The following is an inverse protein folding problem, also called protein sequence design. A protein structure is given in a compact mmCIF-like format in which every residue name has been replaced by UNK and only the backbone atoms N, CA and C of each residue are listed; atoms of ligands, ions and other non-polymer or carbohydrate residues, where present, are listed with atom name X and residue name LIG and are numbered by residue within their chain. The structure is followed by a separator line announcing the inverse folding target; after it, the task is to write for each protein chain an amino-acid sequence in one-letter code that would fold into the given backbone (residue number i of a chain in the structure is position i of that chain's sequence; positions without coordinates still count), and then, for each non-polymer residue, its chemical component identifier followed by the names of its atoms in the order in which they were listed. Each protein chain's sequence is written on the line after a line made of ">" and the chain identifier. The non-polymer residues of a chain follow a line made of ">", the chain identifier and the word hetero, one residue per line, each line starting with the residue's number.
data_IF_809848242997
#
_entry.id   IF_809848242997
#
_cell.length_a   1.000
_cell.length_b   1.000
_cell.length_c   1.000
_cell.angle_alpha   90.00
_cell.angle_beta   90.00
_cell.angle_gamma   90.00
#
_symmetry.space_group_name_H-M   'P 1'
#
loop_
_entity.id
_entity.type
_entity.pdbx_description
1 polymer ?
#
# COMPACT_ATOMS: atom_id res chain seq x y z
N UNK A 1 -1.64 -39.78 89.65
CA UNK A 1 -0.97 -38.88 88.94
C UNK A 1 -0.15 -38.61 87.59
N UNK A 2 -1.12 -37.95 86.80
CA UNK A 2 -0.89 -37.49 85.47
C UNK A 2 -1.20 -38.29 84.31
N UNK A 3 -2.38 -38.50 84.27
CA UNK A 3 -2.51 -38.94 82.16
C UNK A 3 -2.37 -37.94 82.19
N UNK A 4 -1.41 -37.52 81.19
CA UNK A 4 -1.02 -36.60 80.31
C UNK A 4 -2.30 -36.31 79.32
N UNK A 5 -2.99 -35.75 79.43
CA UNK A 5 -3.93 -35.27 78.15
C UNK A 5 -2.95 -34.32 76.88
N UNK A 6 -2.95 -35.56 76.14
CA UNK A 6 -2.44 -35.51 74.35
C UNK A 6 -2.97 -33.94 73.65
N UNK A 7 -3.00 -33.13 74.06
CA UNK A 7 -3.53 -31.89 73.74
C UNK A 7 -3.26 -31.21 72.16
N UNK A 8 -2.58 -32.48 71.64
CA UNK A 8 -2.12 -31.95 69.90
C UNK A 8 -2.84 -31.19 68.97
N UNK A 9 -2.57 -30.02 68.69
CA UNK A 9 -3.46 -29.42 67.72
C UNK A 9 -3.89 -29.98 66.42
N UNK A 10 -5.81 -30.65 66.39
CA UNK A 10 -5.30 -31.59 65.05
C UNK A 10 -5.28 -30.01 64.30
N UNK A 11 -4.16 -30.49 63.30
CA UNK A 11 -4.01 -29.32 62.45
C UNK A 11 -5.66 -30.16 61.16
N UNK A 12 -6.42 -28.94 61.70
CA UNK A 12 -7.13 -29.31 60.34
C UNK A 12 -6.92 -28.35 59.06
N UNK A 13 -6.12 -29.50 57.89
CA UNK A 13 -6.16 -29.27 56.95
C UNK A 13 -7.19 -28.98 55.94
N UNK A 14 -7.79 -27.81 55.60
CA UNK A 14 -8.96 -26.90 55.29
C UNK A 14 -7.82 -26.92 53.68
N UNK A 15 -8.34 -28.11 53.40
CA UNK A 15 -8.08 -28.25 51.90
C UNK A 15 -9.12 -27.54 50.82
N UNK A 16 -8.85 -26.31 50.84
CA UNK A 16 -9.71 -25.48 49.77
C UNK A 16 -9.81 -26.32 48.44
N UNK A 17 -10.30 -27.12 47.83
CA UNK A 17 -10.04 -27.39 46.77
C UNK A 17 -10.99 -26.41 45.72
N UNK A 18 -10.12 -25.95 45.42
CA UNK A 18 -10.69 -24.93 44.01
C UNK A 18 -10.94 -25.69 42.78
N UNK A 19 -12.44 -26.10 43.10
CA UNK A 19 -13.71 -26.32 41.84
C UNK A 19 -12.81 -25.17 40.50
N UNK A 20 -12.06 -25.74 39.79
CA UNK A 20 -11.68 -25.13 38.69
C UNK A 20 -12.39 -24.89 37.39
N UNK A 21 -13.69 -25.06 37.75
CA UNK A 21 -14.95 -24.71 36.43
C UNK A 21 -15.95 -23.81 36.46
N UNK A 22 -16.21 -23.06 36.78
CA UNK A 22 -17.19 -22.24 36.10
C UNK A 22 -17.33 -22.81 34.42
N UNK A 23 -18.58 -23.30 33.79
CA UNK A 23 -18.31 -23.36 32.59
C UNK A 23 -18.11 -22.27 31.87
N UNK A 24 -18.60 -20.98 32.28
CA UNK A 24 -18.59 -19.75 31.60
C UNK A 24 -17.22 -19.36 31.64
N UNK A 25 -16.46 -19.25 32.77
CA UNK A 25 -14.97 -18.85 32.75
C UNK A 25 -14.46 -19.56 31.14
N UNK A 26 -14.65 -21.05 31.30
CA UNK A 26 -13.67 -21.59 30.02
C UNK A 26 -14.13 -21.81 28.95
N UNK A 27 -15.56 -21.24 28.81
CA UNK A 27 -16.00 -21.07 27.47
C UNK A 27 -15.70 -19.48 27.08
N UNK A 28 -15.46 -18.43 28.03
CA UNK A 28 -14.94 -16.92 28.29
C UNK A 28 -13.27 -17.24 27.40
N UNK A 29 -12.62 -18.26 28.16
CA UNK A 29 -11.60 -17.98 27.53
C UNK A 29 -11.59 -18.87 26.20
N UNK A 30 -11.83 -19.82 25.57
CA UNK A 30 -12.24 -20.77 24.44
C UNK A 30 -12.55 -19.73 23.27
N UNK A 31 -13.37 -18.62 23.74
CA UNK A 31 -13.85 -17.36 22.99
C UNK A 31 -12.98 -16.30 22.93
N UNK A 32 -12.36 -16.20 23.55
CA UNK A 32 -11.10 -15.27 23.31
C UNK A 32 -9.94 -15.62 22.69
N UNK A 33 -9.26 -17.10 23.30
CA UNK A 33 -8.29 -17.35 22.16
C UNK A 33 -9.08 -17.38 20.59
N UNK A 34 -10.23 -18.21 20.34
CA UNK A 34 -10.68 -17.94 18.90
C UNK A 34 -11.14 -16.45 18.37
N UNK A 35 -11.29 -15.73 18.87
CA UNK A 35 -11.15 -13.97 18.81
C UNK A 35 -9.62 -13.73 18.50
N UNK A 36 -8.76 -13.97 19.18
CA UNK A 36 -7.19 -13.84 18.75
C UNK A 36 -7.13 -14.36 17.45
N UNK A 37 -7.16 -15.66 17.26
CA UNK A 37 -7.17 -16.28 16.65
C UNK A 37 -7.36 -15.60 15.06
N UNK A 38 -8.78 -15.32 14.91
CA UNK A 38 -9.75 -15.01 13.78
C UNK A 38 -8.63 -13.50 13.32
N UNK A 39 -9.03 -12.86 14.79
CA UNK A 39 -8.01 -11.32 14.15
C UNK A 39 -6.70 -11.37 13.35
N UNK A 40 -5.67 -12.60 14.01
CA UNK A 40 -4.46 -12.17 13.25
C UNK A 40 -4.77 -13.03 11.58
N UNK A 41 -5.58 -14.20 11.74
CA UNK A 41 -5.73 -14.59 10.51
C UNK A 41 -6.98 -13.13 9.48
N UNK A 42 -7.75 -12.71 9.75
CA UNK A 42 -8.03 -11.74 9.07
C UNK A 42 -7.03 -10.53 8.71
N UNK A 43 -6.12 -9.92 9.49
CA UNK A 43 -5.16 -9.04 9.37
C UNK A 43 -4.42 -9.77 8.46
N UNK A 44 -3.52 -11.19 8.73
CA UNK A 44 -3.01 -11.30 7.05
C UNK A 44 -3.71 -12.17 5.95
N UNK A 45 -4.55 -12.55 6.39
CA UNK A 45 -5.57 -12.19 4.67
C UNK A 45 -5.74 -11.19 4.26
N UNK A 46 -5.69 -10.37 4.94
CA UNK A 46 -6.25 -8.69 4.43
C UNK A 46 -4.91 -8.27 3.57
N UNK A 47 -3.89 -8.74 4.58
CA UNK A 47 -2.08 -8.24 3.96
C UNK A 47 -1.81 -8.67 2.64
N UNK A 48 -2.76 -10.09 2.75
CA UNK A 48 -2.10 -10.84 1.43
C UNK A 48 -2.91 -10.36 -0.09
N UNK A 49 -4.36 -9.95 0.10
CA UNK A 49 -4.95 -9.36 -0.78
C UNK A 49 -4.39 -7.98 -1.07
N UNK A 50 -3.76 -7.28 -0.10
CA UNK A 50 -3.44 -5.72 -0.29
C UNK A 50 -1.83 -5.79 -1.49
N UNK A 51 -1.17 -6.97 -1.06
CA UNK A 51 0.31 -7.21 -1.57
C UNK A 51 -0.08 -7.44 -3.41
N UNK A 52 -1.55 -8.46 -3.42
CA UNK A 52 -1.90 -8.49 -4.75
C UNK A 52 -2.95 -7.89 -5.52
N UNK A 53 -3.17 -6.72 -4.82
CA UNK A 53 -4.06 -5.66 -6.04
C UNK A 53 -2.26 -4.58 -6.19
N UNK A 54 -1.49 -4.36 -4.95
CA UNK A 54 -0.12 -4.26 -5.67
C UNK A 54 0.51 -4.21 -7.00
N UNK A 55 0.52 -5.89 -7.01
CA UNK A 55 1.17 -6.63 -8.18
C UNK A 55 0.66 -6.54 -9.31
N UNK A 56 -1.02 -6.54 -9.20
CA UNK A 56 -1.77 -6.63 -10.42
C UNK A 56 -2.33 -4.73 -11.18
N UNK A 57 -2.03 -4.42 -10.15
CA UNK A 57 -1.71 -2.58 -10.83
C UNK A 57 -0.23 -2.04 -11.31
N UNK A 58 0.92 -2.93 -10.67
CA UNK A 58 2.38 -2.70 -11.24
C UNK A 58 2.21 -3.90 -12.84
N UNK A 59 1.37 -4.68 -12.51
CA UNK A 59 1.65 -5.72 -14.11
C UNK A 59 0.98 -4.85 -15.02
N UNK A 60 0.09 -3.64 -14.71
CA UNK A 60 -0.80 -3.57 -15.70
C UNK A 60 -0.43 -2.52 -16.13
N UNK A 61 0.60 -1.42 -15.21
CA UNK A 61 0.97 -0.07 -15.19
C UNK A 61 2.31 -0.92 -16.67
N UNK A 62 2.93 -1.83 -16.10
CA UNK A 62 4.04 -2.42 -16.99
C UNK A 62 3.71 -2.06 -18.28
N UNK A 63 2.54 -2.99 -18.32
CA UNK A 63 2.09 -3.86 -19.94
C UNK A 63 1.92 -2.39 -20.75
N UNK A 64 1.34 -1.43 -20.11
CA UNK A 64 0.78 -0.15 -20.70
C UNK A 64 2.29 0.65 -21.36
N UNK A 65 3.44 0.56 -20.60
CA UNK A 65 4.14 0.81 -20.82
C UNK A 65 5.07 -0.29 -21.98
N UNK A 66 5.25 -1.22 -21.86
CA UNK A 66 5.58 -1.77 -22.73
C UNK A 66 5.11 -2.13 -24.13
N UNK A 67 3.53 -2.05 -24.17
CA UNK A 67 2.78 -1.80 -25.45
C UNK A 67 3.10 -0.55 -25.96
N UNK A 68 3.44 0.80 -25.74
CA UNK A 68 3.54 1.74 -26.03
C UNK A 68 5.20 2.13 -26.64
N UNK A 69 6.25 0.91 -26.44
CA UNK A 69 7.07 0.79 -26.54
C UNK A 69 7.83 0.11 -28.03
N UNK A 70 6.74 -0.55 -28.34
CA UNK A 70 6.62 -1.61 -29.85
C UNK A 70 7.93 -2.58 -28.99
N UNK A 71 8.15 -3.62 -28.07
CA UNK A 71 8.68 -4.15 -27.42
C UNK A 71 8.74 -5.75 -27.32
N UNK A 72 9.16 -6.40 -27.86
CA UNK A 72 9.00 -8.18 -28.28
C UNK A 72 8.75 -8.58 -26.00
N UNK A 73 9.35 -7.49 -25.31
CA UNK A 73 9.41 -7.83 -23.58
C UNK A 73 8.31 -8.03 -22.90
N UNK A 74 7.20 -8.31 -23.43
CA UNK A 74 5.71 -8.69 -22.79
C UNK A 74 5.68 -10.00 -22.82
N UNK A 75 6.46 -11.33 -23.36
CA UNK A 75 6.52 -12.42 -22.70
C UNK A 75 7.71 -12.58 -21.76
N UNK A 76 8.00 -11.36 -21.49
CA UNK A 76 9.14 -11.33 -20.54
C UNK A 76 8.74 -11.03 -19.21
N UNK A 77 8.28 -9.92 -18.72
CA UNK A 77 7.01 -9.90 -17.77
C UNK A 77 6.11 -10.65 -17.12
N UNK A 78 5.37 -11.23 -18.32
CA UNK A 78 4.41 -12.56 -17.79
C UNK A 78 5.13 -13.44 -17.06
N UNK A 79 5.60 -14.33 -17.91
CA UNK A 79 7.20 -15.10 -17.13
C UNK A 79 7.97 -14.99 -15.78
N UNK A 80 7.89 -13.78 -15.70
CA UNK A 80 8.77 -13.28 -14.34
C UNK A 80 7.91 -12.98 -13.04
N UNK A 81 6.80 -12.28 -13.66
CA UNK A 81 5.60 -12.15 -12.84
C UNK A 81 5.12 -13.15 -11.67
N UNK A 82 4.64 -14.31 -12.87
CA UNK A 82 4.03 -15.52 -12.36
C UNK A 82 4.73 -16.92 -11.81
N UNK A 83 5.70 -17.36 -12.31
CA UNK A 83 6.34 -18.10 -12.63
C UNK A 83 7.44 -18.58 -11.02
N UNK A 84 8.44 -17.48 -11.48
CA UNK A 84 9.58 -17.09 -10.56
C UNK A 84 10.04 -16.12 -10.14
N UNK A 85 9.28 -15.54 -9.25
CA UNK A 85 9.51 -14.10 -8.25
C UNK A 85 10.45 -13.57 -8.52
N UNK A 86 11.27 -12.95 -9.10
CA UNK A 86 12.43 -12.41 -8.60
C UNK A 86 12.37 -10.56 -8.24
N UNK A 87 12.64 -10.21 -7.11
CA UNK A 87 12.44 -9.28 -7.16
C UNK A 87 13.31 -8.31 -7.28
N UNK A 88 14.41 -8.35 -8.02
CA UNK A 88 15.05 -7.92 -8.36
C UNK A 88 14.95 -7.24 -10.03
N UNK A 89 13.57 -7.96 -10.83
CA UNK A 89 13.40 -8.14 -11.96
C UNK A 89 11.68 -7.17 -11.65
N UNK A 90 11.23 -7.09 -10.76
CA UNK A 90 9.90 -6.08 -10.13
C UNK A 90 10.59 -5.26 -10.01
N UNK A 91 11.66 -4.50 -8.88
CA UNK A 91 12.27 -3.25 -8.59
C UNK A 91 12.90 -2.85 -10.29
N UNK A 92 13.55 -3.42 -10.64
CA UNK A 92 13.64 -3.30 -12.08
C UNK A 92 12.39 -2.55 -13.22
N UNK A 93 11.66 -3.33 -13.35
CA UNK A 93 10.18 -2.48 -14.11
C UNK A 93 9.52 -2.14 -12.97
N UNK A 94 9.48 -1.37 -11.87
CA UNK A 94 9.05 -0.04 -10.69
C UNK A 94 9.77 0.69 -11.47
N UNK A 95 11.16 1.00 -11.56
CA UNK A 95 11.73 2.13 -11.83
C UNK A 95 12.01 2.43 -13.55
N UNK A 96 11.65 1.19 -14.14
CA UNK A 96 11.72 1.59 -15.72
C UNK A 96 9.99 2.25 -15.85
N UNK A 97 9.10 1.88 -15.09
CA UNK A 97 7.53 2.74 -14.83
C UNK A 97 7.71 4.16 -14.39
N UNK A 98 8.16 4.22 -13.75
CA UNK A 98 8.65 5.42 -12.66
C UNK A 98 9.07 6.21 -13.59
N UNK A 99 10.17 6.40 -14.41
CA UNK A 99 10.94 6.94 -15.44
C UNK A 99 9.84 7.33 -16.58
N UNK A 100 9.61 6.38 -17.06
CA UNK A 100 8.35 6.58 -17.87
C UNK A 100 7.19 7.55 -17.93
N UNK A 101 6.52 7.39 -16.47
CA UNK A 101 5.51 8.14 -15.96
C UNK A 101 6.22 9.44 -15.70
N UNK A 102 7.26 9.60 -15.41
CA UNK A 102 7.99 10.95 -15.49
C UNK A 102 8.23 11.90 -16.78
N UNK A 103 8.54 10.95 -17.46
CA UNK A 103 8.95 11.59 -18.97
C UNK A 103 7.77 11.81 -19.56
N UNK A 104 6.41 10.94 -19.69
CA UNK A 104 5.29 11.77 -20.16
C UNK A 104 4.42 12.85 -19.19
N UNK A 105 4.94 12.91 -18.08
CA UNK A 105 4.47 13.66 -17.76
C UNK A 105 5.03 15.38 -17.65
N UNK A 106 6.39 15.35 -18.11
CA UNK A 106 7.26 15.91 -17.78
C UNK A 106 6.92 16.52 -19.31
N UNK A 107 6.81 15.79 -20.35
CA UNK A 107 6.37 15.99 -21.78
C UNK A 107 4.84 16.88 -22.08
N UNK A 108 3.81 16.44 -21.57
CA UNK A 108 2.59 17.06 -21.04
C UNK A 108 2.83 18.30 -20.78
N UNK A 109 3.92 18.66 -19.55
CA UNK A 109 3.77 19.67 -18.91
C UNK A 109 4.58 21.31 -19.75
N UNK A 110 5.47 20.38 -20.63
CA UNK A 110 6.49 21.27 -21.44
C UNK A 110 5.41 21.59 -22.63
N UNK A 111 4.66 20.43 -23.43
CA UNK A 111 3.00 21.27 -24.06
C UNK A 111 2.42 22.07 -23.64
N UNK A 112 1.90 21.95 -22.58
CA UNK A 112 0.76 23.25 -22.23
C UNK A 112 1.47 24.52 -22.12
N UNK A 113 3.40 24.43 -21.59
CA UNK A 113 3.59 25.56 -21.26
C UNK A 113 4.48 26.54 -22.61
N UNK A 114 4.67 25.48 -23.31
CA UNK A 114 4.68 25.91 -25.03
C UNK A 114 3.25 26.97 -24.93
N UNK A 115 1.84 26.05 -25.36
CA UNK A 115 1.05 26.89 -26.16
C UNK A 115 0.35 28.33 -25.11
N UNK A 116 0.92 28.20 -23.85
CA UNK A 116 1.08 29.35 -22.74
C UNK A 116 1.80 30.24 -23.36
N UNK A 117 3.43 30.11 -23.67
CA UNK A 117 4.01 30.81 -24.06
C UNK A 117 3.73 31.82 -25.46
N UNK A 118 3.45 30.62 -26.38
CA UNK A 118 2.40 31.08 -27.65
C UNK A 118 1.24 32.14 -27.87
N UNK A 119 0.55 31.53 -26.85
CA UNK A 119 -0.77 32.40 -26.61
C UNK A 119 -0.28 33.95 -26.02
N UNK A 120 0.91 34.11 -24.75
CA UNK A 120 1.64 35.38 -24.49
C UNK A 120 1.76 36.09 -25.22
N UNK A 121 2.80 35.77 -26.22
CA UNK A 121 3.77 35.59 -27.92
C UNK A 121 2.85 37.06 -28.35
N UNK A 122 1.29 35.98 -29.00
CA UNK A 122 0.56 36.47 -29.52
C UNK A 122 0.02 37.44 -29.44
N UNK A 123 -0.43 37.79 -28.72
CA UNK A 123 -0.90 39.04 -27.36
C UNK A 123 -0.36 40.22 -27.50
N UNK A 124 1.15 39.96 -27.11
CA UNK A 124 2.25 40.63 -27.06
C UNK A 124 2.48 41.54 -28.66
N UNK A 125 2.26 40.56 -29.34
CA UNK A 125 2.73 40.71 -30.70
C UNK A 125 1.08 41.86 -31.08
N UNK A 126 0.30 41.52 -30.94
CA UNK A 126 -0.87 42.26 -31.79
C UNK A 126 -1.02 43.28 -30.57
N UNK A 127 -0.71 43.51 -29.85
CA UNK A 127 -0.92 44.92 -28.94
C UNK A 127 0.37 45.61 -29.64
N UNK A 128 1.48 45.32 -29.83
CA UNK A 128 2.46 45.68 -30.13
C UNK A 128 2.42 46.27 -31.96
N UNK A 129 1.27 45.69 -32.46
CA UNK A 129 0.90 46.04 -33.93
C UNK A 129 -0.13 47.16 -33.78
N UNK A 130 -0.45 47.26 -32.61
CA UNK A 130 -1.64 48.04 -32.21
C UNK A 130 -0.98 49.16 -31.99
N UNK A 131 -0.51 49.69 -31.31
CA UNK A 131 0.32 50.71 -30.55
C UNK A 131 0.95 51.39 -32.10
N UNK A 132 1.42 50.28 -33.06
CA UNK A 132 2.62 51.15 -33.75
C UNK A 132 1.93 51.32 -34.89
N UNK A 133 0.68 51.17 -35.40
CA UNK A 133 -0.13 52.12 -36.11
C UNK A 133 -1.12 53.43 -35.23
N UNK A 134 -1.41 53.11 -34.50
CA UNK A 134 -1.48 54.72 -33.59
C UNK A 134 -0.66 55.34 -34.07
N UNK A 135 0.83 55.04 -33.51
CA UNK A 135 1.58 56.05 -33.39
C UNK A 135 2.06 56.51 -35.17
N UNK A 136 1.70 55.59 -35.96
CA UNK A 136 2.10 55.94 -37.77
C UNK A 136 0.80 57.16 -37.61
N UNK A 137 -0.33 56.65 -37.56
CA UNK A 137 -1.66 57.98 -37.68
C UNK A 137 -1.72 58.76 -36.85
N UNK A 138 -0.45 59.44 -36.28
CA UNK A 138 -0.25 60.79 -35.80
C UNK A 138 0.70 61.49 -36.10
N UNK A 139 1.39 61.00 -37.46
CA UNK A 139 2.66 61.22 -37.94
C UNK A 139 2.08 62.25 -39.24
#
# INVERSE_FOLDING_TARGET
>A
KLEVMNNSPQKKLVTHRFEPTSKYVLLFIGGLALSLVISIWGNLTQWREYQDWEEADLKYRALKMVLSADDPNILYIEKHFSVNRDENVIDYVKNRVAAYEDSVLKYNEMVRMAAYKDSVANELRRESNSIKRTIKNYQ
#
